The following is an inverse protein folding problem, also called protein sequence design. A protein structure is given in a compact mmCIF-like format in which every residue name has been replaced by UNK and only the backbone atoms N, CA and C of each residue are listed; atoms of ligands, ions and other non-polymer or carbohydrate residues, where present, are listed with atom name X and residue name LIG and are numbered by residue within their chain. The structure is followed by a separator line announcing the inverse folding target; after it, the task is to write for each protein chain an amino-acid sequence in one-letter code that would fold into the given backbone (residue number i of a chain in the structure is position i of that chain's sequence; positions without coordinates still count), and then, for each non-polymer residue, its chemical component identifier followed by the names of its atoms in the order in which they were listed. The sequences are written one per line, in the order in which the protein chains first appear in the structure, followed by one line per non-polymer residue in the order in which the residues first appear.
data_IF_314411005530
#
_entry.id   IF_314411005530
#
_cell.length_a   1.000
_cell.length_b   1.000
_cell.length_c   1.000
_cell.angle_alpha   90.00
_cell.angle_beta   90.00
_cell.angle_gamma   90.00
#
_symmetry.space_group_name_H-M   'P 1'
#
loop_
_entity.id
_entity.type
_entity.pdbx_description
1 polymer ?
#
# COMPACT_ATOMS: atom_id res chain seq x y z
N UNK A 1 -0.52 -25.70 -12.28
CA UNK A 1 -0.04 -25.10 -13.26
C UNK A 1 0.76 -23.51 -13.17
N UNK A 2 1.97 -22.93 -12.81
CA UNK A 2 2.15 -21.82 -12.68
C UNK A 2 2.10 -20.54 -13.79
N UNK A 3 1.19 -19.41 -13.59
CA UNK A 3 0.49 -18.54 -14.44
C UNK A 3 1.58 -17.37 -14.37
N UNK A 4 1.01 -16.79 -15.62
CA UNK A 4 2.06 -15.60 -16.28
C UNK A 4 1.69 -14.56 -14.55
N UNK A 5 0.98 -14.65 -14.25
CA UNK A 5 0.63 -13.35 -13.25
C UNK A 5 1.62 -13.49 -12.00
N UNK A 6 2.59 -14.89 -11.71
CA UNK A 6 3.34 -15.59 -10.39
C UNK A 6 4.45 -15.15 -11.29
N UNK A 7 4.88 -14.95 -12.61
CA UNK A 7 6.22 -14.42 -13.01
C UNK A 7 6.58 -13.04 -13.19
N UNK A 8 4.97 -12.06 -12.99
CA UNK A 8 5.22 -10.87 -12.70
C UNK A 8 5.19 -10.55 -11.54
N UNK A 9 4.71 -11.09 -11.17
CA UNK A 9 5.06 -10.68 -9.05
C UNK A 9 6.03 -11.30 -8.61
N UNK A 10 6.96 -12.21 -9.06
CA UNK A 10 7.83 -12.53 -8.75
C UNK A 10 8.84 -11.18 -8.81
N UNK A 11 8.84 -11.12 -10.37
CA UNK A 11 9.87 -9.98 -10.90
C UNK A 11 9.58 -8.77 -9.91
N UNK A 12 8.55 -8.44 -9.94
CA UNK A 12 8.12 -7.17 -8.68
C UNK A 12 8.94 -7.55 -7.38
N UNK A 13 8.75 -8.34 -6.70
CA UNK A 13 9.54 -8.62 -5.81
C UNK A 13 10.84 -8.69 -5.36
N UNK A 14 11.66 -8.70 -6.54
CA UNK A 14 12.87 -9.29 -6.63
C UNK A 14 13.17 -7.72 -7.07
N UNK A 15 12.58 -6.61 -7.77
CA UNK A 15 12.96 -5.59 -7.99
C UNK A 15 12.23 -4.58 -6.74
N UNK A 16 11.83 -5.07 -5.43
CA UNK A 16 11.10 -3.92 -4.31
C UNK A 16 12.37 -3.81 -3.25
N UNK A 17 12.56 -2.99 -2.97
CA UNK A 17 13.91 -2.33 -2.09
C UNK A 17 13.24 -1.43 -1.21
N UNK A 18 13.45 -1.17 -0.06
CA UNK A 18 12.89 0.10 1.25
C UNK A 18 11.69 -0.15 1.57
N UNK A 19 11.18 0.88 2.51
CA UNK A 19 10.30 1.11 2.65
C UNK A 19 9.90 0.27 4.02
N UNK A 20 11.07 0.16 4.55
CA UNK A 20 11.18 -1.04 5.91
C UNK A 20 10.40 -0.94 7.06
N UNK A 21 10.34 0.63 7.50
CA UNK A 21 9.40 1.36 8.60
C UNK A 21 7.49 0.96 7.92
N UNK A 22 7.08 1.10 6.61
CA UNK A 22 5.67 1.23 6.39
C UNK A 22 5.81 -0.78 6.24
N UNK A 23 6.57 -1.06 5.98
CA UNK A 23 6.51 -2.34 5.83
C UNK A 23 6.10 -3.56 7.38
N UNK A 24 7.10 -2.96 8.36
CA UNK A 24 7.04 -3.28 9.94
C UNK A 24 5.80 -3.05 10.42
N UNK A 25 5.53 -1.53 9.96
CA UNK A 25 4.16 -1.39 10.83
C UNK A 25 3.05 -2.24 10.32
N UNK A 26 2.96 -2.21 9.07
CA UNK A 26 1.74 -3.26 8.16
C UNK A 26 2.24 -4.47 9.48
N UNK A 27 3.18 -5.41 8.68
CA UNK A 27 3.43 -6.51 9.51
C UNK A 27 3.08 -6.80 11.11
N UNK A 28 3.18 -5.54 11.65
CA UNK A 28 2.69 -5.83 13.02
C UNK A 28 1.26 -5.58 13.67
N UNK A 29 0.76 -4.95 12.96
CA UNK A 29 -0.53 -4.95 13.18
C UNK A 29 -1.16 -6.71 12.36
N UNK A 30 -0.47 -6.76 11.20
CA UNK A 30 -1.03 -8.07 10.57
C UNK A 30 -0.77 -9.11 11.53
N UNK A 31 -0.14 -9.35 12.44
CA UNK A 31 0.28 -10.50 13.12
C UNK A 31 -0.13 -10.27 14.40
N UNK A 32 -0.74 -9.33 14.85
CA UNK A 32 -1.50 -9.20 16.65
C UNK A 32 -3.09 -9.75 16.35
N UNK A 33 -3.53 -10.49 17.32
CA UNK A 33 -4.44 -10.98 17.48
C UNK A 33 -5.84 -10.07 17.59
N UNK A 34 -5.56 -8.83 18.07
CA UNK A 34 -6.33 -7.43 17.82
C UNK A 34 -5.39 -6.34 17.29
N UNK A 35 -5.52 -5.92 16.00
CA UNK A 35 -4.71 -4.92 15.61
C UNK A 35 -4.83 -3.78 15.72
N UNK A 36 -4.10 -2.94 16.16
CA UNK A 36 -3.11 -1.39 16.84
C UNK A 36 -4.35 -0.56 16.16
N UNK A 37 -4.70 -0.77 15.43
CA UNK A 37 -5.17 0.18 13.91
C UNK A 37 -6.18 -0.84 12.76
N UNK A 38 -7.42 -0.23 12.59
CA UNK A 38 -8.38 -0.66 11.36
C UNK A 38 -7.98 -0.56 10.00
N UNK A 39 -7.50 0.84 9.96
CA UNK A 39 -6.82 1.50 8.82
C UNK A 39 -5.15 2.25 9.14
N UNK A 40 -4.95 1.26 7.66
CA UNK A 40 -3.48 2.26 7.17
C UNK A 40 -3.72 3.23 6.06
N UNK A 41 -3.73 4.55 6.48
CA UNK A 41 -3.94 5.43 4.74
C UNK A 41 -2.75 6.30 4.78
N UNK A 42 -2.24 5.42 3.40
CA UNK A 42 -0.87 5.95 2.73
C UNK A 42 -1.19 6.79 2.05
N UNK A 43 -0.41 8.21 1.90
CA UNK A 43 -0.54 9.33 0.76
C UNK A 43 0.66 9.93 0.55
N UNK A 44 0.52 10.02 -0.50
CA UNK A 44 1.80 10.72 -1.11
C UNK A 44 2.09 11.25 -3.16
N UNK A 45 2.43 11.78 -3.07
CA UNK A 45 2.56 12.38 -4.73
C UNK A 45 2.60 11.24 -5.87
N UNK A 46 2.48 11.51 -7.07
CA UNK A 46 2.73 10.35 -7.96
C UNK A 46 3.98 10.01 -8.35
N UNK A 47 4.52 8.61 -8.60
CA UNK A 47 5.73 7.96 -8.50
C UNK A 47 6.54 7.41 -6.95
N UNK A 48 5.58 7.80 -5.59
CA UNK A 48 6.04 7.53 -4.63
C UNK A 48 6.17 5.93 -4.28
N UNK A 49 5.68 5.43 -5.04
CA UNK A 49 5.63 3.75 -4.61
C UNK A 49 4.55 3.14 -4.25
N UNK A 50 3.06 4.17 -3.66
CA UNK A 50 2.01 3.70 -3.25
C UNK A 50 1.75 2.72 -3.55
N UNK A 51 1.84 2.48 -5.16
CA UNK A 51 0.86 0.79 -5.97
C UNK A 51 1.95 0.04 -5.51
N UNK A 52 3.14 -0.01 -5.79
CA UNK A 52 4.51 -0.96 -5.53
C UNK A 52 4.14 -1.16 -4.02
N UNK A 53 4.02 -0.65 -3.01
CA UNK A 53 3.99 -0.74 -1.33
C UNK A 53 2.79 -1.64 -1.25
N UNK A 54 1.69 -1.60 -1.99
CA UNK A 54 0.97 -2.17 -1.77
C UNK A 54 0.69 -3.87 -2.14
N UNK A 55 1.25 -3.65 -3.47
CA UNK A 55 1.16 -5.35 -3.96
C UNK A 55 2.60 -5.85 -2.90
N UNK A 56 3.38 -5.18 -2.61
CA UNK A 56 4.84 -5.85 -1.44
C UNK A 56 3.11 -6.41 -0.14
N UNK A 57 2.96 -5.25 0.66
CA UNK A 57 1.50 -5.67 1.34
C UNK A 57 0.61 -6.71 1.34
N UNK A 58 0.27 -6.79 -0.24
CA UNK A 58 -0.63 -7.87 -0.27
C UNK A 58 0.30 -9.50 -0.27
N UNK A 59 1.43 -9.30 -0.73
CA UNK A 59 2.24 -10.59 -0.66
C UNK A 59 2.36 -10.80 0.48
N UNK A 60 2.86 -10.20 1.34
CA UNK A 60 2.77 -10.49 3.16
C UNK A 60 1.91 -10.64 3.86
N UNK A 61 0.61 -10.17 3.49
CA UNK A 61 -0.67 -10.63 3.62
C UNK A 61 -1.54 -12.32 3.49
N UNK A 62 -0.85 -12.44 2.00
CA UNK A 62 -0.64 -13.92 1.79
C UNK A 62 -0.06 -14.96 2.50
N UNK A 63 1.19 -14.45 2.38
CA UNK A 63 2.02 -15.58 3.52
C UNK A 63 1.69 -15.52 4.94
N UNK A 64 0.73 -14.72 5.77
CA UNK A 64 0.73 -15.06 6.48
C UNK A 64 -0.63 -15.60 6.91
N UNK A 65 -0.85 -16.29 5.32
CA UNK A 65 -2.40 -16.82 5.53
C UNK A 65 -3.53 -16.04 5.18
N UNK A 66 -3.49 -14.89 5.17
CA UNK A 66 -4.60 -13.70 5.33
C UNK A 66 -5.36 -13.82 3.73
N UNK A 67 -6.55 -13.80 3.87
CA UNK A 67 -7.54 -13.48 2.68
C UNK A 67 -6.89 -11.78 2.09
N UNK A 68 -6.59 -11.33 0.56
CA UNK A 68 -5.99 -10.34 0.18
C UNK A 68 -7.18 -9.78 -0.88
N UNK A 69 -8.10 -8.65 -0.90
CA UNK A 69 -8.34 -8.21 -1.76
C UNK A 69 -7.79 -7.11 -2.26
N UNK A 70 -7.61 -6.70 -3.25
CA UNK A 70 -6.57 -5.15 -3.96
C UNK A 70 -7.90 -4.67 -5.30
N UNK A 71 -8.31 -3.42 -4.94
CA UNK A 71 -9.39 -3.21 -5.16
C UNK A 71 -8.58 -1.28 -6.44
N UNK A 72 -8.23 -1.75 -7.34
CA UNK A 72 -7.91 -0.24 -7.57
C UNK A 72 -9.14 0.82 -7.83
N UNK A 73 -9.07 1.94 -7.83
CA UNK A 73 -10.43 2.90 -7.43
C UNK A 73 -10.42 3.44 -9.50
N UNK A 74 -9.71 2.78 -10.47
CA UNK A 74 -9.66 3.07 -11.79
C UNK A 74 -10.13 2.12 -11.74
N UNK A 75 -10.54 1.06 -11.80
CA UNK A 75 -11.21 -0.25 -11.99
C UNK A 75 -12.79 -0.79 -11.45
N UNK A 76 -12.96 -0.03 -11.29
CA UNK A 76 -14.47 0.35 -10.17
C UNK A 76 -15.90 1.01 -10.48
N UNK A 77 -16.48 1.05 -10.63
CA UNK A 77 -17.41 2.09 -10.49
C UNK A 77 -17.34 2.92 -9.08
N UNK A 78 -17.36 3.93 -9.12
CA UNK A 78 -17.77 5.53 -8.00
C UNK A 78 -18.81 5.43 -7.09
N UNK A 79 -19.53 3.74 -6.98
CA UNK A 79 -21.02 3.84 -6.41
C UNK A 79 -20.70 2.91 -5.18
N UNK A 80 -21.99 3.44 -4.09
CA UNK A 80 -21.27 2.29 -2.56
C UNK A 80 -21.50 0.83 -3.56
N UNK A 81 -22.80 0.65 -4.39
CA UNK A 81 -22.70 -1.20 -4.59
C UNK A 81 -21.76 -1.74 -5.31
N UNK A 82 -20.76 -0.83 -6.46
CA UNK A 82 -19.82 -1.65 -7.07
C UNK A 82 -18.74 -1.48 -6.36
N UNK A 83 -18.37 -0.48 -5.36
CA UNK A 83 -16.96 -1.22 -4.42
C UNK A 83 -17.15 -1.55 -3.45
N UNK A 84 -18.41 -1.74 -2.42
CA UNK A 84 -19.13 -2.98 -2.25
C UNK A 84 -19.48 -4.82 -2.62
N UNK A 85 -19.43 -5.02 -3.75
CA UNK A 85 -19.20 -5.88 -4.41
C UNK A 85 -18.00 -6.20 -4.96
N UNK A 86 -17.08 -5.09 -5.46
CA UNK A 86 -15.86 -5.58 -5.71
C UNK A 86 -15.17 -5.67 -4.40
N UNK A 87 -14.96 -4.97 -3.05
CA UNK A 87 -14.51 -5.54 -2.12
C UNK A 87 -15.10 -6.72 -1.60
N UNK A 88 -16.37 -7.39 -1.77
CA UNK A 88 -16.56 -8.21 -1.33
C UNK A 88 -16.21 -9.88 -1.93
N UNK A 89 -15.44 -9.71 -3.08
CA UNK A 89 -15.60 -10.81 -4.35
C UNK A 89 -14.42 -12.02 -3.91
N UNK A 90 -14.18 -11.51 -3.01
CA UNK A 90 -12.80 -12.69 -2.24
C UNK A 90 -12.96 -13.25 -1.02
N UNK A 91 -13.80 -12.68 -0.33
CA UNK A 91 -14.22 -13.32 1.35
C UNK A 91 -14.64 -15.00 1.28
N UNK A 92 -13.94 -15.44 1.18
CA UNK A 92 -14.05 -17.61 1.43
C UNK A 92 -13.84 -17.91 2.24
N UNK A 93 -13.08 -17.27 3.43
CA UNK A 93 -12.06 -17.37 4.26
C UNK A 93 -12.40 -17.02 5.84
N UNK A 94 -12.39 -17.74 6.74
CA UNK A 94 -12.53 -17.84 8.30
C UNK A 94 -10.90 -16.73 8.75
N UNK A 95 -10.01 -16.78 7.97
CA UNK A 95 -8.98 -15.80 8.58
C UNK A 95 -9.23 -14.51 8.54
N UNK A 96 -8.71 -13.42 8.99
CA UNK A 96 -8.94 -12.38 8.83
C UNK A 96 -8.68 -11.49 8.13
N UNK A 97 -9.35 -10.31 7.09
CA UNK A 97 -9.02 -9.94 5.89
C UNK A 97 -8.17 -9.12 5.87
N UNK A 98 -7.46 -8.80 4.84
CA UNK A 98 -6.86 -7.65 4.14
C UNK A 98 -7.53 -6.80 3.03
N UNK A 99 -7.80 -5.89 3.23
CA UNK A 99 -8.47 -4.72 1.85
C UNK A 99 -7.36 -3.80 1.41
N UNK A 100 -6.86 -3.85 0.21
CA UNK A 100 -5.81 -2.96 -0.39
C UNK A 100 -6.82 -2.20 -1.03
N UNK A 101 -6.95 -0.59 -1.17
CA UNK A 101 -7.60 0.43 -2.14
C UNK A 101 -6.29 1.09 -2.64
N UNK A 102 -6.38 0.86 -3.98
CA UNK A 102 -5.39 2.11 -4.61
C UNK A 102 -6.33 3.04 -5.37
N UNK A 103 -5.48 3.93 -5.56
CA UNK A 103 -5.88 5.30 -6.40
C UNK A 103 -7.10 5.90 -5.71
N UNK A 104 -7.31 6.16 -4.22
CA UNK A 104 -8.37 6.33 -3.37
C UNK A 104 -8.88 7.48 -3.72
N UNK A 105 -8.38 8.64 -4.68
CA UNK A 105 -8.50 9.49 -4.99
C UNK A 105 -10.02 9.75 -6.31
N UNK A 106 -10.28 8.47 -6.40
CA UNK A 106 -11.46 8.53 -8.00
C UNK A 106 -12.87 7.91 -6.69
N UNK A 107 -12.67 7.80 -5.25
CA UNK A 107 -13.22 7.34 -4.96
C UNK A 107 -13.52 8.39 -3.59
N UNK A 108 -13.56 9.50 -4.13
CA UNK A 108 -13.81 10.77 -2.85
C UNK A 108 -14.88 11.10 -2.75
N UNK A 109 -15.81 10.77 -3.42
CA UNK A 109 -16.99 11.00 -3.36
C UNK A 109 -17.81 10.34 -2.76
N UNK A 110 -17.39 9.27 -2.45
CA UNK A 110 -17.75 7.66 -1.44
C UNK A 110 -17.06 7.73 -0.34
N UNK A 111 -16.41 8.71 0.15
CA UNK A 111 -15.24 9.05 1.31
C UNK A 111 -16.16 8.99 2.65
N UNK A 112 -17.23 9.18 3.04
CA UNK A 112 -18.24 9.55 3.84
C UNK A 112 -18.98 8.42 4.10
N UNK A 113 -18.99 7.42 2.82
CA UNK A 113 -19.87 6.27 3.17
C UNK A 113 -18.80 5.24 3.37
N UNK A 114 -17.69 5.07 2.67
CA UNK A 114 -16.42 4.31 3.59
C UNK A 114 -16.41 4.26 4.83
N UNK A 115 -16.72 5.08 5.66
CA UNK A 115 -16.16 5.64 6.71
C UNK A 115 -17.50 5.46 7.69
N UNK A 116 -18.53 5.78 7.29
CA UNK A 116 -19.74 5.44 7.88
C UNK A 116 -20.18 4.35 7.96
N UNK A 117 -20.44 3.89 6.95
CA UNK A 117 -21.75 2.77 6.05
C UNK A 117 -20.51 1.42 5.76
N UNK A 118 -19.40 1.35 5.39
CA UNK A 118 -18.65 0.22 4.67
C UNK A 118 -17.99 -0.52 5.60
N UNK A 119 -16.92 0.44 6.19
CA UNK A 119 -15.69 0.22 6.81
C UNK A 119 -16.52 -0.51 8.16
N UNK A 120 -16.89 0.14 8.87
CA UNK A 120 -17.57 -0.04 9.85
C UNK A 120 -18.41 -1.50 10.32
N UNK A 121 -18.91 -2.16 9.09
CA UNK A 121 -19.35 -3.64 8.93
C UNK A 121 -18.49 -4.84 8.02
N UNK A 122 -17.01 -4.39 7.89
CA UNK A 122 -16.03 -5.27 7.84
C UNK A 122 -15.73 -6.14 9.20
N UNK A 123 -15.49 -7.03 9.81
CA UNK A 123 -15.02 -7.69 10.89
C UNK A 123 -14.24 -7.42 11.62
N UNK A 124 -13.69 -7.11 12.96
CA UNK A 124 -12.59 -6.70 13.81
C UNK A 124 -11.35 -7.41 13.86
N UNK A 125 -11.11 -8.60 13.05
CA UNK A 125 -9.77 -8.84 12.12
C UNK A 125 -9.26 -8.65 10.93
N UNK A 126 -10.38 -7.34 10.45
CA UNK A 126 -9.85 -6.70 9.43
C UNK A 126 -8.93 -6.26 9.33
N UNK A 127 -8.13 -5.92 8.47
CA UNK A 127 -7.04 -4.71 8.10
C UNK A 127 -6.97 -3.61 6.33
N UNK A 128 -7.39 -2.66 6.80
CA UNK A 128 -7.43 -1.76 5.25
C UNK A 128 -6.66 -1.11 5.31
N UNK A 129 -5.77 -1.21 4.34
CA UNK A 129 -5.06 -0.18 3.26
C UNK A 129 -5.54 1.13 2.70
N UNK A 130 -5.63 1.93 2.18
CA UNK A 130 -5.37 2.96 1.72
C UNK A 130 -4.60 3.40 1.12
N UNK A 131 -4.54 3.61 -0.51
CA UNK A 131 -3.54 4.43 -0.66
C UNK A 131 -3.87 5.92 -1.53
N UNK A 132 -3.82 6.90 -1.54
CA UNK A 132 -4.17 7.83 -2.20
C UNK A 132 -3.52 9.38 -2.44
N UNK A 133 -3.57 10.17 -3.00
CA UNK A 133 -2.44 11.18 -3.76
C UNK A 133 -2.63 12.11 -2.23
N UNK A 134 -3.02 12.56 -1.59
CA UNK A 134 -3.26 13.74 -0.56
C UNK A 134 -3.45 12.90 0.71
N UNK A 135 -3.48 14.14 1.93
CA UNK A 135 -3.73 13.38 3.21
C UNK A 135 -5.54 13.76 3.68
N UNK A 136 -5.98 12.81 4.39
CA UNK A 136 -7.14 12.56 4.74
C UNK A 136 -7.45 13.00 6.24
N UNK A 137 -7.31 14.33 5.84
CA UNK A 137 -7.97 15.41 6.98
C UNK A 137 -8.92 14.95 7.68
N UNK A 138 -10.33 14.89 6.91
CA UNK A 138 -11.82 14.22 7.65
C UNK A 138 -11.65 12.94 8.29
N UNK A 139 -10.56 11.95 8.31
CA UNK A 139 -10.50 10.70 9.11
C UNK A 139 -9.67 11.18 10.05
N UNK A 140 -9.20 12.61 10.59
CA UNK A 140 -8.23 12.95 11.92
C UNK A 140 -9.30 13.69 12.61
N UNK A 141 -10.70 14.40 12.11
CA UNK A 141 -11.35 15.00 12.86
C UNK A 141 -12.82 14.28 13.68
N UNK A 142 -12.66 13.12 13.19
CA UNK A 142 -13.28 12.12 13.96
C UNK A 142 -13.13 11.21 14.82
N UNK A 143 -13.02 11.54 16.02
CA UNK A 143 -12.46 11.09 17.29
C UNK A 143 -12.38 8.92 16.92
N UNK A 144 -13.13 8.79 16.96
CA UNK A 144 -13.15 6.95 16.63
C UNK A 144 -11.96 6.62 15.73
N UNK A 145 -12.56 7.39 13.88
CA UNK A 145 -11.49 7.21 13.30
C UNK A 145 -10.03 7.69 13.18
N UNK A 146 -9.78 8.43 14.08
CA UNK A 146 -8.35 9.03 14.51
C UNK A 146 -7.91 7.86 15.25
N UNK A 147 -8.36 7.54 16.02
CA UNK A 147 -7.80 6.38 17.45
C UNK A 147 -7.40 5.02 15.98
N UNK A 148 -8.43 4.62 15.00
CA UNK A 148 -8.39 3.34 14.57
C UNK A 148 -7.48 3.48 13.01
N UNK A 149 -7.16 4.54 12.92
CA UNK A 149 -6.50 5.30 11.34
C UNK A 149 -4.72 5.33 12.29
N UNK A 150 -4.06 4.93 11.09
CA UNK A 150 -2.71 5.41 10.77
C UNK A 150 -2.65 5.82 9.57
N UNK A 151 -2.27 7.25 9.57
CA UNK A 151 -2.17 8.12 8.82
C UNK A 151 -0.53 8.17 7.92
N UNK A 152 0.32 7.67 7.27
CA UNK A 152 1.58 7.70 6.87
C UNK A 152 1.83 8.15 5.45
N UNK A 153 2.66 9.44 5.60
CA UNK A 153 2.71 10.05 4.32
C UNK A 153 4.24 9.36 3.43
N UNK A 154 3.88 8.93 2.21
CA UNK A 154 4.97 8.51 1.67
C UNK A 154 6.08 9.61 0.56
N UNK A 155 6.82 9.83 1.77
CA UNK A 155 8.27 10.85 1.15
C UNK A 155 9.26 10.08 -0.13
N UNK A 156 10.18 11.14 -0.54
CA UNK A 156 11.06 10.22 -1.03
C UNK A 156 11.69 9.19 -0.13
N UNK A 157 12.67 8.05 -0.89
CA UNK A 157 13.30 7.11 0.23
C UNK A 157 14.42 8.20 0.65
N UNK A 158 14.34 7.47 2.13
CA UNK A 158 15.59 7.24 2.57
C UNK A 158 16.91 7.38 2.15
N UNK A 159 18.44 8.14 2.10
CA UNK A 159 19.33 7.96 1.47
C UNK A 159 20.11 6.07 1.85
N UNK A 160 19.68 5.78 2.75
CA UNK A 160 20.27 4.09 2.95
C UNK A 160 19.42 3.54 2.33
N UNK A 161 18.35 3.62 1.61
CA UNK A 161 17.42 3.09 0.97
C UNK A 161 17.72 3.21 0.05
N UNK A 162 17.73 4.17 -0.60
CA UNK A 162 18.53 4.46 -2.03
C UNK A 162 19.56 3.74 -2.55
N UNK A 163 20.29 4.05 -1.58
CA UNK A 163 21.65 3.17 -1.76
C UNK A 163 21.59 1.53 -2.02
N UNK A 164 21.01 0.84 -1.13
CA UNK A 164 20.06 -0.28 -1.42
C UNK A 164 19.44 -1.27 -2.49
N UNK A 165 18.54 0.37 -3.24
CA UNK A 165 17.78 0.01 -3.73
C UNK A 165 19.21 0.18 -5.48
N UNK A 166 19.78 0.97 -5.95
CA UNK A 166 21.37 1.22 -6.83
C UNK A 166 22.01 -0.24 -6.41
N UNK A 167 22.03 -0.84 -5.06
CA UNK A 167 23.08 -1.75 -5.45
C UNK A 167 22.06 -2.91 -5.61
N UNK A 168 20.84 -3.41 -5.18
CA UNK A 168 20.30 -4.36 -6.02
C UNK A 168 19.66 -4.05 -7.74
N UNK A 169 19.79 -3.24 -8.08
CA UNK A 169 19.82 -2.77 -9.71
C UNK A 169 21.54 -3.26 -10.54
N UNK A 170 22.40 -3.72 -9.52
CA UNK A 170 23.69 -3.58 -9.96
C UNK A 170 24.61 -2.07 -10.31
N UNK A 171 23.92 -1.21 -10.03
CA UNK A 171 24.35 0.16 -10.56
C UNK A 171 25.95 0.17 -9.47
N UNK A 172 26.77 0.79 -10.28
CA UNK A 172 27.95 0.26 -9.41
C UNK A 172 28.19 1.37 -8.45
N UNK A 173 28.78 1.24 -7.29
CA UNK A 173 28.58 2.01 -5.87
C UNK A 173 29.40 3.77 -6.35
N UNK A 174 30.22 3.94 -7.06
CA UNK A 174 31.00 4.80 -6.89
C UNK A 174 29.98 5.88 -8.16
N UNK A 175 28.70 5.29 -8.46
CA UNK A 175 27.86 6.43 -9.37
C UNK A 175 26.55 6.36 -8.29
N UNK A 176 26.77 5.87 -7.25
CA UNK A 176 25.49 6.40 -6.12
C UNK A 176 25.09 7.55 -5.87
N UNK A 177 26.21 8.31 -5.37
CA UNK A 177 26.15 9.63 -4.86
C UNK A 177 25.43 10.46 -5.72
N UNK A 178 26.28 10.61 -7.05
CA UNK A 178 25.75 11.29 -8.27
C UNK A 178 24.22 11.39 -8.51
N UNK A 179 23.73 9.63 -8.43
CA UNK A 179 22.30 9.84 -8.87
C UNK A 179 21.08 9.90 -7.96
N UNK A 180 22.16 10.37 -6.66
CA UNK A 180 20.75 10.23 -5.17
C UNK A 180 21.15 11.91 -5.30
N UNK A 181 22.21 12.71 -5.84
CA UNK A 181 21.77 13.96 -6.00
C UNK A 181 20.68 14.54 -7.17
N UNK A 182 20.87 14.26 -8.07
CA UNK A 182 20.54 13.84 -9.07
C UNK A 182 18.60 13.51 -8.74
N UNK A 183 18.43 12.04 -8.65
CA UNK A 183 17.11 11.89 -8.04
C UNK A 183 15.87 12.34 -6.36
N UNK A 184 17.56 13.00 -5.50
CA UNK A 184 16.75 13.45 -4.28
C UNK A 184 15.92 12.27 -3.85
N UNK A 185 16.34 10.77 -3.72
CA UNK A 185 15.68 9.96 -3.25
C UNK A 185 14.11 9.39 -3.98
N UNK A 186 13.94 10.29 -5.04
CA UNK A 186 12.37 10.07 -5.27
C UNK A 186 12.70 9.16 -6.04
N UNK A 187 11.35 7.75 -6.05
CA UNK A 187 11.31 6.47 -6.31
C UNK A 187 11.17 6.32 -7.87
N UNK A 188 10.61 7.18 -8.48
CA UNK A 188 10.37 6.74 -10.10
C UNK A 188 11.47 7.55 -10.62
N UNK A 189 12.03 8.25 -10.03
CA UNK A 189 13.61 9.01 -10.68
C UNK A 189 14.34 7.73 -10.54
N UNK A 190 14.80 7.83 -9.11
CA UNK A 190 15.37 6.29 -9.19
C UNK A 190 15.13 4.95 -9.77
N UNK A 191 14.08 4.53 -10.35
CA UNK A 191 13.91 3.55 -11.10
C UNK A 191 14.19 3.73 -12.50
N UNK A 192 14.06 4.70 -12.97
CA UNK A 192 14.79 5.66 -14.33
C UNK A 192 16.29 5.46 -14.93
N UNK A 193 16.57 5.92 -13.48
CA UNK A 193 18.13 5.66 -13.76
C UNK A 193 18.82 4.76 -13.24
N UNK A 194 18.79 3.79 -12.65
CA UNK A 194 19.23 2.50 -12.58
C UNK A 194 19.17 1.37 -13.88
N UNK A 195 18.21 2.09 -14.67
CA UNK A 195 18.15 1.20 -16.08
C UNK A 195 18.80 1.89 -17.04
N UNK A 196 20.34 2.96 -16.92
CA UNK A 196 20.52 3.65 -17.34
C UNK A 196 21.86 2.65 -17.70
#
# INVERSE_FOLDING_TARGET
MRKISDRIDQARQERFVGRQAELELFHTALTAEEPPFAVLHIYGPGGAGKTTLLHELARLAVQQGRSVVLLDGRDVESTPTAVASAANAAFDAAGGRVLLIDTYEMLDGLDGWMRREFLPQLPAASLVVIAGRQAPTAWREDSAWAELTRIVALDNLPVEECHAYLAARGVPAHHHDALLAFTRGHPLALSLVAEL
#
